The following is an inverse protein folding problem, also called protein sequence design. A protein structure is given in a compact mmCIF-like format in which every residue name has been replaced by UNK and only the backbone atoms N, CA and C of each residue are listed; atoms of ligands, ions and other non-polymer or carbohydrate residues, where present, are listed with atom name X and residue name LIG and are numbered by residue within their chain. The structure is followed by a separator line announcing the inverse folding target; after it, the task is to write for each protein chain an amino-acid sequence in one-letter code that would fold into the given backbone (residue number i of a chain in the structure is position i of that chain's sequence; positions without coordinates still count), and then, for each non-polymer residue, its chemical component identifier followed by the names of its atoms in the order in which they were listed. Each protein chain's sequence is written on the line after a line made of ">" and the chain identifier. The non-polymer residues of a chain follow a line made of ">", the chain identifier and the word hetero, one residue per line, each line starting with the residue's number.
data_IF_376104529941
#
_entry.id   IF_376104529941
#
_cell.length_a   1.000
_cell.length_b   1.000
_cell.length_c   1.000
_cell.angle_alpha   90.00
_cell.angle_beta   90.00
_cell.angle_gamma   90.00
#
_symmetry.space_group_name_H-M   'P 1'
#
loop_
_entity.id
_entity.type
_entity.pdbx_description
1 polymer ?
#
# COMPACT_ATOMS: atom_id res chain seq x y z
N UNK A 1 -31.19 10.53 13.05
CA UNK A 1 -29.80 10.77 12.96
C UNK A 1 -28.94 10.85 13.83
N UNK A 2 -27.62 9.71 14.48
CA UNK A 2 -26.84 10.16 15.37
C UNK A 2 -26.15 11.34 15.35
N UNK A 3 -25.45 12.02 16.64
CA UNK A 3 -24.90 13.08 16.33
C UNK A 3 -23.90 13.26 15.34
N UNK A 4 -22.57 11.95 15.49
CA UNK A 4 -21.71 11.48 14.39
C UNK A 4 -22.62 12.30 13.16
N UNK A 5 -23.44 11.33 12.38
CA UNK A 5 -24.18 11.74 11.12
C UNK A 5 -24.02 12.87 11.10
N UNK A 6 -24.26 14.00 11.60
CA UNK A 6 -24.60 15.15 11.82
C UNK A 6 -23.51 16.27 11.09
N UNK A 7 -22.40 15.65 11.87
CA UNK A 7 -21.21 16.24 12.01
C UNK A 7 -20.48 15.36 10.73
N UNK A 8 -20.77 14.65 10.20
CA UNK A 8 -20.20 14.11 8.59
C UNK A 8 -21.18 15.01 7.47
N UNK A 9 -22.11 15.75 7.42
CA UNK A 9 -22.74 16.28 6.39
C UNK A 9 -22.68 17.80 6.69
N UNK A 10 -21.70 18.41 7.90
CA UNK A 10 -21.41 19.86 8.32
C UNK A 10 -19.98 19.96 7.27
N UNK A 11 -19.84 19.69 6.50
CA UNK A 11 -18.09 19.63 6.10
C UNK A 11 -17.99 21.39 6.11
N UNK A 12 -16.61 21.36 6.73
CA UNK A 12 -16.20 22.36 6.82
C UNK A 12 -15.69 23.08 5.76
N UNK A 13 -15.24 24.65 5.08
CA UNK A 13 -15.05 24.83 4.25
C UNK A 13 -13.33 24.06 4.25
N UNK A 14 -12.60 24.00 4.85
CA UNK A 14 -10.91 23.58 5.22
C UNK A 14 -11.36 22.32 4.74
N UNK A 15 -12.30 21.57 5.25
CA UNK A 15 -12.41 19.67 4.59
C UNK A 15 -12.31 19.86 3.10
N UNK A 16 -13.89 20.89 2.27
CA UNK A 16 -14.03 20.67 1.38
C UNK A 16 -12.51 21.06 0.12
N UNK A 17 -11.69 21.97 0.55
CA UNK A 17 -10.20 22.07 0.05
C UNK A 17 -9.46 21.13 0.30
N UNK A 18 -9.61 20.43 1.03
CA UNK A 18 -8.66 19.08 1.47
C UNK A 18 -8.83 18.01 0.49
N UNK A 19 -10.41 17.72 0.50
CA UNK A 19 -11.01 16.97 -0.07
C UNK A 19 -10.74 17.34 -2.02
N UNK A 20 -10.67 18.50 -2.61
CA UNK A 20 -9.66 18.51 -3.65
C UNK A 20 -8.61 18.38 -4.18
N UNK A 21 -7.56 18.85 -2.94
CA UNK A 21 -6.38 18.74 -2.92
C UNK A 21 -5.88 17.28 -3.21
N UNK A 22 -6.59 16.14 -2.83
CA UNK A 22 -6.78 14.81 -2.80
C UNK A 22 -6.90 14.15 -4.10
N UNK A 23 -7.86 14.85 -4.61
CA UNK A 23 -8.49 14.39 -5.83
C UNK A 23 -7.36 14.65 -6.80
N UNK A 24 -7.16 16.53 -6.80
CA UNK A 24 -6.62 16.70 -7.73
C UNK A 24 -4.98 15.52 -7.71
N UNK A 25 -4.19 15.60 -6.41
CA UNK A 25 -3.05 15.00 -6.46
C UNK A 25 -2.96 13.37 -7.10
N UNK A 26 -4.08 13.01 -6.54
CA UNK A 26 -4.42 11.44 -6.99
C UNK A 26 -4.58 11.15 -8.77
N UNK A 27 -5.47 11.89 -8.70
CA UNK A 27 -5.84 12.04 -10.21
C UNK A 27 -4.47 12.09 -10.80
N UNK A 28 -3.47 12.88 -10.72
CA UNK A 28 -2.82 13.40 -11.38
C UNK A 28 -1.14 12.64 -10.83
N UNK A 29 -0.97 11.69 -10.30
CA UNK A 29 -0.62 10.19 -10.24
C UNK A 29 -0.67 9.23 -11.04
N UNK A 30 -2.12 9.03 -11.23
CA UNK A 30 -2.48 8.12 -12.15
C UNK A 30 -1.93 7.41 -13.25
N UNK A 31 -1.37 8.77 -14.43
CA UNK A 31 -0.82 8.16 -15.43
C UNK A 31 1.02 7.93 -15.00
N UNK A 32 1.58 8.34 -13.90
CA UNK A 32 2.55 7.98 -13.78
C UNK A 32 2.58 6.64 -13.14
N UNK A 33 1.75 6.19 -11.96
CA UNK A 33 1.51 4.87 -11.81
C UNK A 33 1.55 3.78 -12.73
N UNK A 34 0.17 4.46 -13.94
CA UNK A 34 0.29 3.27 -14.92
C UNK A 34 1.50 3.25 -15.49
N UNK A 35 2.20 4.24 -16.15
CA UNK A 35 3.40 4.05 -16.78
C UNK A 35 4.79 2.94 -16.03
N UNK A 36 4.92 3.14 -14.73
CA UNK A 36 5.45 2.29 -14.18
C UNK A 36 5.09 0.99 -14.22
N UNK A 37 3.71 0.67 -14.23
CA UNK A 37 2.89 -0.92 -13.98
C UNK A 37 3.30 -0.83 -15.42
N UNK A 38 3.11 -0.46 -16.10
CA UNK A 38 3.37 -1.32 -17.82
C UNK A 38 4.70 -1.63 -18.33
N UNK A 39 6.00 -1.13 -17.41
CA UNK A 39 7.14 -0.77 -17.41
C UNK A 39 7.65 -2.40 -16.78
N UNK A 40 7.54 -2.45 -15.34
CA UNK A 40 7.52 -3.71 -14.42
C UNK A 40 6.51 -4.49 -14.72
N UNK A 41 5.38 -4.63 -16.07
CA UNK A 41 4.76 -5.77 -16.11
C UNK A 41 6.01 -6.78 -16.79
N UNK A 42 6.87 -6.43 -17.63
CA UNK A 42 7.90 -6.50 -18.18
C UNK A 42 8.99 -7.36 -17.63
N UNK A 43 8.95 -7.53 -16.47
CA UNK A 43 9.71 -7.88 -15.42
C UNK A 43 9.32 -9.04 -14.57
N UNK A 44 9.84 -10.53 -14.64
CA UNK A 44 9.22 -11.40 -13.90
C UNK A 44 9.13 -11.43 -12.20
N UNK A 45 8.17 -11.53 -11.70
CA UNK A 45 7.48 -11.47 -10.36
C UNK A 45 7.47 -9.49 -10.09
N UNK A 46 7.41 -9.09 -10.52
CA UNK A 46 7.59 -7.65 -10.26
C UNK A 46 6.20 -6.62 -10.32
N UNK A 47 5.09 -7.41 -11.19
CA UNK A 47 4.01 -6.59 -11.41
C UNK A 47 2.95 -6.56 -10.15
N UNK A 48 2.91 -6.77 -9.13
CA UNK A 48 1.77 -7.06 -8.30
C UNK A 48 1.82 -5.54 -8.04
N UNK A 49 3.09 -5.36 -7.09
CA UNK A 49 3.34 -4.17 -6.07
C UNK A 49 2.83 -2.57 -7.12
N UNK A 50 2.80 -2.29 -8.23
CA UNK A 50 2.45 -1.57 -8.83
C UNK A 50 1.02 -1.42 -9.62
N UNK A 51 0.73 -2.59 -9.70
CA UNK A 51 -0.76 -2.64 -9.52
C UNK A 51 -1.49 -2.57 -8.77
N UNK A 52 -1.17 -2.77 -7.21
CA UNK A 52 -1.87 -2.32 -6.62
C UNK A 52 -1.75 -0.62 -5.91
N UNK A 53 -0.47 0.03 -6.19
CA UNK A 53 -0.54 1.34 -6.20
C UNK A 53 -1.25 1.94 -7.12
N UNK A 54 -1.29 1.73 -8.25
CA UNK A 54 -2.29 2.27 -9.31
C UNK A 54 -3.85 1.92 -9.16
N UNK A 55 -4.13 0.39 -8.59
CA UNK A 55 -5.61 0.45 -8.12
C UNK A 55 -6.28 1.64 -6.24
N UNK A 56 -4.71 1.57 -5.93
CA UNK A 56 -4.58 2.63 -4.28
C UNK A 56 -5.47 3.98 -4.97
N UNK A 57 -4.39 4.63 -5.88
CA UNK A 57 -4.69 5.98 -6.78
C UNK A 57 -6.12 5.94 -6.78
N UNK A 58 -6.70 5.42 -7.41
CA UNK A 58 -8.09 4.66 -8.09
C UNK A 58 -8.83 4.88 -6.90
N UNK A 59 -8.86 4.08 -5.92
CA UNK A 59 -9.78 3.86 -4.78
C UNK A 59 -9.55 5.00 -4.09
N UNK A 60 -8.46 6.26 -4.13
CA UNK A 60 -8.56 7.91 -3.18
C UNK A 60 -10.00 8.44 -4.02
N UNK A 61 -9.40 8.43 -5.42
CA UNK A 61 -10.05 9.30 -6.37
C UNK A 61 -11.55 9.10 -6.12
N UNK A 62 -12.04 7.93 -6.02
CA UNK A 62 -13.53 7.41 -6.35
C UNK A 62 -13.90 7.41 -4.85
N UNK A 63 -13.01 7.41 -3.59
CA UNK A 63 -13.46 7.38 -2.03
C UNK A 63 -13.83 9.17 -2.09
N UNK A 64 -12.81 9.43 -2.24
CA UNK A 64 -13.12 11.02 -2.18
C UNK A 64 -14.25 11.69 -2.98
N UNK A 65 -14.21 11.47 -4.16
CA UNK A 65 -15.77 11.83 -5.07
C UNK A 65 -16.99 11.78 -4.62
N UNK A 66 -16.93 10.34 -4.54
CA UNK A 66 -18.17 9.78 -3.60
C UNK A 66 -18.69 10.65 -1.89
N UNK A 67 -17.56 10.62 -1.36
CA UNK A 67 -17.79 11.19 -0.28
C UNK A 67 -18.19 13.04 -0.64
N UNK A 68 -17.80 13.33 -1.13
CA UNK A 68 -18.24 15.16 -2.09
C UNK A 68 -19.46 15.13 -2.71
N UNK A 69 -19.86 14.25 -3.66
CA UNK A 69 -20.73 13.90 -4.06
C UNK A 69 -22.02 13.08 -3.56
N UNK A 70 -21.74 12.95 -2.36
CA UNK A 70 -23.03 12.13 -1.11
C UNK A 70 -24.02 13.11 -1.10
N UNK A 71 -25.40 12.36 -1.48
CA UNK A 71 -26.67 13.43 -1.61
C UNK A 71 -27.20 12.24 -0.69
N UNK A 72 -27.33 10.94 -0.32
CA UNK A 72 -27.63 10.08 0.64
C UNK A 72 -26.75 9.49 1.72
N UNK A 73 -26.98 9.20 2.58
CA UNK A 73 -26.07 8.25 3.61
C UNK A 73 -25.61 7.12 4.08
N UNK A 74 -25.94 6.26 2.54
CA UNK A 74 -25.45 4.62 1.81
C UNK A 74 -24.11 5.42 1.05
N UNK A 75 -24.45 6.82 0.23
CA UNK A 75 -23.32 7.06 -0.71
C UNK A 75 -22.43 7.19 -0.07
N UNK A 76 -22.19 8.36 1.06
CA UNK A 76 -21.59 8.44 2.29
C UNK A 76 -20.71 7.59 2.49
N UNK A 77 -21.13 6.56 3.27
CA UNK A 77 -20.57 5.78 3.70
C UNK A 77 -20.21 4.54 2.94
N UNK A 78 -20.41 4.40 1.65
CA UNK A 78 -19.65 3.48 0.63
C UNK A 78 -18.57 4.57 0.47
N UNK A 79 -18.68 5.46 -0.08
CA UNK A 79 -17.41 6.49 -0.29
C UNK A 79 -16.77 6.32 1.03
N UNK A 80 -17.07 6.54 2.46
CA UNK A 80 -15.53 6.06 3.47
C UNK A 80 -15.32 4.92 3.34
N UNK A 81 -15.98 3.89 3.00
CA UNK A 81 -15.59 2.41 3.07
C UNK A 81 -14.56 2.55 2.33
N UNK A 82 -14.17 2.64 0.75
CA UNK A 82 -13.70 2.97 -0.51
C UNK A 82 -12.44 3.54 0.17
N UNK A 83 -12.36 4.81 0.95
CA UNK A 83 -11.38 5.50 1.33
C UNK A 83 -10.62 4.62 2.32
N UNK A 84 -11.54 4.09 3.22
CA UNK A 84 -10.84 3.81 4.29
C UNK A 84 -10.01 2.05 3.76
N UNK A 85 -10.68 1.40 2.56
CA UNK A 85 -10.31 0.43 2.01
C UNK A 85 -8.87 0.75 1.26
N UNK A 86 -8.23 1.90 1.11
CA UNK A 86 -7.17 2.04 0.30
C UNK A 86 -6.26 1.79 1.06
N UNK A 87 -6.21 1.88 2.95
CA UNK A 87 -4.85 1.42 2.98
C UNK A 87 -4.62 0.09 2.72
N UNK A 88 -5.48 -1.09 2.75
CA UNK A 88 -5.31 -2.30 2.07
C UNK A 88 -4.36 -2.47 1.17
N UNK A 89 -4.43 -1.72 -0.01
CA UNK A 89 -4.17 -1.84 -1.59
C UNK A 89 -2.67 -0.95 -1.22
N UNK A 90 -2.17 -0.43 -0.17
CA UNK A 90 -0.82 0.35 -0.01
C UNK A 90 -0.22 -0.58 0.37
N UNK A 91 -0.90 -1.69 1.50
CA UNK A 91 -0.34 -2.91 2.27
C UNK A 91 0.21 -3.85 1.35
N UNK A 92 -0.61 -3.94 0.25
CA UNK A 92 -0.36 -5.00 -0.94
C UNK A 92 0.48 -4.48 -1.61
N UNK A 93 0.78 -3.06 -1.84
CA UNK A 93 1.34 -2.49 -2.96
C UNK A 93 3.09 -3.11 -2.10
N UNK A 94 3.10 -2.98 -1.12
CA UNK A 94 4.66 -2.96 0.14
C UNK A 94 5.12 -3.99 -0.25
N UNK A 95 3.74 -5.09 0.18
CA UNK A 95 4.14 -6.76 0.32
C UNK A 95 4.69 -6.69 -1.62
N UNK A 96 3.64 -6.39 -3.01
CA UNK A 96 4.51 -6.71 -3.99
C UNK A 96 5.78 -6.20 -4.02
N UNK A 97 6.01 -5.07 -4.00
CA UNK A 97 7.34 -4.47 -4.09
C UNK A 97 8.58 -5.30 -3.21
N UNK A 98 7.97 -5.28 -2.18
CA UNK A 98 8.95 -6.93 -1.22
C UNK A 98 9.11 -7.65 -2.09
N UNK A 99 8.09 -8.18 -2.71
CA UNK A 99 8.19 -9.66 -3.12
C UNK A 99 9.26 -9.48 -4.35
N UNK A 100 8.89 -8.59 -5.28
CA UNK A 100 9.99 -7.73 -6.68
C UNK A 100 10.88 -8.03 -6.06
N UNK A 101 11.60 -6.87 -5.10
CA UNK A 101 13.12 -6.58 -4.72
C UNK A 101 13.97 -7.63 -3.93
N UNK A 102 12.97 -8.96 -3.64
CA UNK A 102 13.58 -10.52 -2.75
C UNK A 102 13.21 -11.46 -4.02
N UNK A 103 12.71 -11.18 -5.31
CA UNK A 103 12.70 -11.99 -6.19
C UNK A 103 13.93 -12.86 -6.76
N UNK A 104 15.30 -12.16 -6.52
CA UNK A 104 16.21 -13.01 -6.68
C UNK A 104 16.76 -13.93 -5.62
N UNK A 105 16.34 -14.01 -4.24
CA UNK A 105 16.62 -14.89 -3.50
C UNK A 105 16.06 -15.89 -3.53
N UNK A 106 14.55 -16.20 -4.38
CA UNK A 106 13.31 -17.16 -4.49
C UNK A 106 14.41 -18.60 -4.39
N UNK A 107 16.02 -18.80 -5.03
CA UNK A 107 16.13 -20.59 -4.64
C UNK A 107 16.64 -20.70 -3.51
N UNK A 108 16.66 -20.20 -2.59
CA UNK A 108 17.18 -20.14 -1.36
C UNK A 108 15.98 -20.31 -0.55
N UNK A 109 14.66 -20.01 -0.63
CA UNK A 109 13.30 -19.95 0.25
C UNK A 109 12.32 -20.06 -0.24
N UNK A 110 11.66 -21.04 -0.91
CA UNK A 110 10.22 -20.80 -1.65
C UNK A 110 9.29 -20.45 -0.81
N UNK A 111 9.35 -20.74 0.44
CA UNK A 111 7.99 -20.43 1.54
C UNK A 111 7.95 -19.29 1.80
N UNK A 112 8.71 -18.55 1.90
CA UNK A 112 9.17 -16.82 2.77
C UNK A 112 9.70 -16.42 1.26
N UNK A 113 9.79 -16.42 0.04
CA UNK A 113 9.86 -15.69 -1.43
C UNK A 113 8.94 -15.96 -2.30
N UNK A 114 8.07 -16.96 -1.74
CA UNK A 114 6.72 -16.89 -3.28
C UNK A 114 5.72 -17.18 -2.21
N UNK A 115 4.55 -17.61 -3.04
CA UNK A 115 3.20 -17.28 -3.03
C UNK A 115 2.64 -17.65 -1.58
N UNK A 116 3.25 -17.86 -0.65
CA UNK A 116 2.45 -18.93 0.34
C UNK A 116 2.39 -17.36 1.58
N UNK A 117 3.87 -16.98 1.71
CA UNK A 117 3.71 -15.59 2.53
C UNK A 117 3.12 -14.64 1.73
N UNK A 118 2.64 -14.17 0.87
CA UNK A 118 2.19 -13.33 -0.35
C UNK A 118 0.59 -13.65 0.23
N UNK A 119 0.14 -15.10 -0.10
CA UNK A 119 -0.98 -15.31 0.11
C UNK A 119 -1.55 -14.97 1.71
N UNK A 120 -0.58 -14.99 2.75
CA UNK A 120 -1.06 -15.23 4.38
C UNK A 120 -1.21 -13.84 4.21
N UNK A 121 -0.28 -12.90 4.04
CA UNK A 121 -0.29 -11.41 4.27
C UNK A 121 -1.75 -11.11 3.25
N UNK A 122 -1.56 -11.24 2.11
CA UNK A 122 -3.49 -11.52 1.71
C UNK A 122 -4.45 -11.77 2.61
N UNK A 123 -4.45 -12.68 3.30
CA UNK A 123 -5.81 -12.89 4.25
C UNK A 123 -5.56 -12.05 5.05
N UNK A 124 -4.12 -11.91 6.03
CA UNK A 124 -4.27 -11.01 7.06
C UNK A 124 -5.17 -9.57 6.66
N UNK A 125 -4.02 -9.16 5.56
CA UNK A 125 -4.56 -7.31 5.49
C UNK A 125 -6.47 -7.40 4.87
N UNK A 126 -6.93 -8.40 4.32
CA UNK A 126 -7.95 -8.63 3.90
C UNK A 126 -8.58 -8.85 5.03
N UNK A 127 -8.28 -9.30 5.66
CA UNK A 127 -9.06 -9.78 7.91
C UNK A 127 -8.96 -8.96 8.16
N UNK A 128 -8.13 -8.16 8.39
CA UNK A 128 -7.75 -6.66 9.02
C UNK A 128 -8.78 -5.32 8.63
N UNK A 129 -8.94 -5.50 7.54
CA UNK A 129 -9.98 -4.40 6.66
C UNK A 129 -11.40 -4.34 7.38
N UNK A 130 -11.74 -6.05 7.10
CA UNK A 130 -12.88 -6.25 7.04
C UNK A 130 -13.49 -6.41 8.65
N UNK A 131 -12.79 -6.38 8.90
CA UNK A 131 -13.15 -6.01 10.71
C UNK A 131 -13.25 -4.61 11.34
N UNK A 132 -12.00 -3.70 10.62
CA UNK A 132 -11.70 -2.17 10.68
C UNK A 132 -13.26 -1.65 10.56
N UNK A 133 -13.83 -2.16 8.78
CA UNK A 133 -14.90 -1.46 8.51
C UNK A 133 -16.00 -2.07 8.82
N UNK A 134 -16.62 -4.05 9.27
CA UNK A 134 -17.50 -3.98 10.03
C UNK A 134 -17.86 -3.11 11.24
N UNK A 135 -16.66 -2.71 12.11
CA UNK A 135 -16.65 -2.07 13.17
C UNK A 135 -17.45 -0.47 13.32
N UNK A 136 -17.03 0.32 12.41
CA UNK A 136 -17.02 1.54 11.89
C UNK A 136 -18.63 1.15 11.31
N UNK A 137 -19.12 0.50 10.02
CA UNK A 137 -20.71 0.91 9.73
C UNK A 137 -20.76 0.00 10.62
N UNK A 138 -20.81 -1.24 11.40
CA UNK A 138 -22.45 -1.17 12.72
C UNK A 138 -22.41 0.11 13.41
N UNK A 139 -20.95 1.08 14.01
CA UNK A 139 -21.63 2.07 14.82
C UNK A 139 -22.47 3.05 14.32
N UNK A 140 -22.35 2.87 12.52
CA UNK A 140 -22.96 4.24 12.12
C UNK A 140 -24.63 4.06 11.59
N UNK A 141 -24.85 2.49 11.17
CA UNK A 141 -26.17 1.80 10.98
C UNK A 141 -26.96 1.58 12.62
N UNK A 142 -25.91 1.47 13.77
CA UNK A 142 -27.19 1.62 14.70
C UNK A 142 -27.97 2.79 15.15
N UNK A 143 -29.28 1.88 15.19
CA UNK A 143 -30.41 2.38 15.76
C UNK A 143 -30.90 2.69 17.01
N UNK A 144 -30.01 3.52 17.09
CA UNK A 144 -29.68 3.20 19.37
C UNK A 144 -28.34 3.23 19.63
N UNK A 145 -28.08 2.71 20.91
CA UNK A 145 -26.49 2.79 21.42
C UNK A 145 -26.28 2.47 20.61
N UNK A 146 -24.64 2.24 20.50
CA UNK A 146 -23.48 1.28 19.35
C UNK A 146 -23.58 0.07 20.10
N UNK A 147 -23.17 -0.47 19.07
CA UNK A 147 -23.43 -2.14 19.51
C UNK A 147 -21.98 -2.55 20.49
N UNK A 148 -22.28 -3.14 21.37
CA UNK A 148 -20.42 -3.43 22.16
C UNK A 148 -19.80 -4.16 21.68
N UNK A 149 -19.94 -4.73 20.68
CA UNK A 149 -18.68 -5.15 19.30
C UNK A 149 -18.58 -4.44 18.37
N UNK A 150 -19.09 -3.32 18.02
CA UNK A 150 -18.71 -2.14 17.01
C UNK A 150 -17.20 -1.51 16.72
N UNK A 151 -17.03 -1.02 17.90
CA UNK A 151 -15.59 -0.47 18.20
C UNK A 151 -14.47 -1.54 18.91
N UNK A 152 -14.80 -2.82 19.62
CA UNK A 152 -13.40 -3.79 19.76
C UNK A 152 -13.01 -4.35 18.40
N UNK A 153 -14.63 -4.86 17.46
CA UNK A 153 -13.99 -5.12 15.82
C UNK A 153 -13.06 -3.91 15.14
N UNK A 154 -13.25 -2.63 15.35
CA UNK A 154 -12.20 -2.23 14.86
C UNK A 154 -10.98 -1.77 15.49
N UNK A 155 -10.81 -1.78 16.97
CA UNK A 155 -9.47 -1.72 17.22
C UNK A 155 -8.63 -2.96 17.11
N UNK A 156 -9.52 -4.22 17.00
CA UNK A 156 -8.84 -5.59 16.46
C UNK A 156 -8.29 -5.48 14.88
N UNK A 157 -9.53 -4.27 14.19
CA UNK A 157 -8.60 -4.53 12.76
C UNK A 157 -7.79 -3.83 12.88
N UNK A 158 -7.60 -2.89 13.19
CA UNK A 158 -6.32 -1.73 13.44
C UNK A 158 -5.25 -2.15 14.54
N UNK A 159 -5.40 -2.87 15.36
CA UNK A 159 -4.10 -3.99 15.77
C UNK A 159 -3.71 -4.59 15.09
N UNK A 160 -4.62 -5.64 13.83
CA UNK A 160 -3.83 -6.38 13.22
C UNK A 160 -3.21 -5.70 12.02
N UNK A 161 -3.68 -4.99 11.61
CA UNK A 161 -2.61 -3.63 10.67
C UNK A 161 -1.02 -3.22 11.54
N UNK A 162 -1.41 -3.15 12.67
CA UNK A 162 0.48 -2.90 13.13
C UNK A 162 0.70 -4.56 13.03
N UNK A 163 0.26 -5.16 13.19
CA UNK A 163 1.23 -6.71 13.61
C UNK A 163 1.67 -6.98 11.84
N UNK A 164 0.89 -6.53 11.04
CA UNK A 164 1.20 -6.90 9.18
C UNK A 164 2.07 -6.04 9.25
N UNK A 165 2.49 -4.60 9.90
CA UNK A 165 3.42 -3.69 9.14
C UNK A 165 4.64 -4.09 10.02
N UNK A 166 4.56 -4.28 11.24
CA UNK A 166 5.42 -5.41 12.11
C UNK A 166 6.38 -6.59 11.52
N UNK A 167 5.59 -7.22 10.74
CA UNK A 167 5.76 -8.48 9.83
C UNK A 167 6.25 -7.71 8.28
N UNK A 168 6.10 -7.25 8.10
CA UNK A 168 6.63 -6.56 6.90
C UNK A 168 7.92 -5.79 6.80
N UNK A 169 7.89 -5.10 8.33
CA UNK A 169 9.25 -4.89 8.57
C UNK A 169 10.50 -5.84 8.88
N UNK A 170 10.02 -6.46 9.68
CA UNK A 170 10.75 -7.71 9.86
C UNK A 170 11.22 -8.28 8.42
N UNK A 171 10.31 -8.78 7.57
CA UNK A 171 11.11 -9.09 6.40
C UNK A 171 11.74 -7.74 5.73
N UNK A 172 11.33 -6.77 5.58
CA UNK A 172 12.62 -5.37 5.02
C UNK A 172 13.76 -5.92 5.48
N UNK A 173 14.12 -5.98 6.65
CA UNK A 173 15.19 -5.76 7.51
C UNK A 173 15.76 -7.22 7.40
N UNK A 174 15.27 -8.55 6.99
CA UNK A 174 16.10 -9.29 6.58
C UNK A 174 16.27 -9.65 5.43
N UNK A 175 15.79 -8.59 4.34
CA UNK A 175 15.95 -8.44 2.91
C UNK A 175 16.76 -7.50 2.85
N UNK A 176 17.33 -6.89 3.92
CA UNK A 176 18.51 -5.64 3.98
C UNK A 176 19.65 -6.16 4.12
N UNK A 177 19.35 -7.17 4.62
CA UNK A 177 21.19 -7.99 4.92
C UNK A 177 21.78 -9.12 4.30
N UNK A 178 20.83 -9.54 2.94
CA UNK A 178 21.14 -9.53 1.77
C UNK A 178 22.18 -9.33 0.30
N UNK A 179 22.78 -9.40 -0.34
CA UNK A 179 23.82 -8.80 -0.81
C UNK A 179 23.42 -8.35 -2.09
N UNK A 180 23.64 -6.92 -2.59
CA UNK A 180 22.06 -6.51 -3.29
C UNK A 180 22.68 -6.19 -4.40
N UNK A 181 21.46 -6.42 -5.67
CA UNK A 181 21.88 -5.84 -7.16
C UNK A 181 20.85 -4.74 -7.53
N UNK A 182 21.36 -3.70 -8.39
CA UNK A 182 21.21 -2.09 -8.54
C UNK A 182 19.66 -1.84 -8.55
N UNK A 183 18.81 -2.61 -8.97
CA UNK A 183 17.64 -2.54 -9.21
C UNK A 183 17.04 -3.20 -7.93
N UNK A 184 17.54 -4.39 -6.89
CA UNK A 184 17.14 -4.29 -5.75
C UNK A 184 17.31 -3.38 -4.86
N UNK A 185 18.50 -3.06 -4.67
CA UNK A 185 18.87 -1.75 -3.83
C UNK A 185 17.93 -0.69 -3.52
N UNK A 186 17.31 -0.04 -5.65
CA UNK A 186 16.37 0.96 -5.13
C UNK A 186 15.42 1.14 -4.67
N UNK A 187 14.61 -0.47 -4.88
CA UNK A 187 13.44 -0.69 -4.91
C UNK A 187 13.48 -1.32 -2.94
N UNK A 188 14.47 -1.63 -2.57
CA UNK A 188 14.44 -1.74 -0.88
C UNK A 188 14.71 -0.64 -0.42
N UNK A 189 15.70 0.40 -1.05
CA UNK A 189 15.29 1.97 -0.14
C UNK A 189 13.90 2.54 -0.50
N UNK A 190 13.17 2.74 -1.22
CA UNK A 190 12.16 2.87 -1.27
C UNK A 190 11.13 2.00 -0.09
N UNK A 191 11.20 1.00 -0.38
CA UNK A 191 10.67 0.69 1.10
C UNK A 191 11.15 1.04 2.71
N UNK A 192 12.29 1.61 2.70
CA UNK A 192 12.94 1.81 3.90
C UNK A 192 12.44 2.82 3.99
N UNK A 193 12.24 3.80 2.98
CA UNK A 193 11.51 5.07 3.26
C UNK A 193 9.69 5.08 3.49
N UNK A 194 9.68 4.36 2.98
CA UNK A 194 7.71 3.97 2.89
C UNK A 194 7.48 3.49 4.31
N UNK A 195 8.18 2.17 5.03
CA UNK A 195 7.96 1.93 6.35
C UNK A 195 7.36 2.68 7.21
N UNK A 196 8.36 3.91 7.46
CA UNK A 196 8.18 4.66 8.53
C UNK A 196 6.87 5.07 8.63
N UNK A 197 6.33 5.81 6.94
CA UNK A 197 5.38 6.52 6.55
C UNK A 197 3.88 6.12 6.65
N UNK A 198 4.27 4.18 6.55
CA UNK A 198 3.06 3.85 6.46
C UNK A 198 2.54 3.30 7.77
N UNK A 199 3.59 3.13 8.71
CA UNK A 199 3.80 3.03 10.13
C UNK A 199 3.16 4.03 10.34
N UNK A 200 2.93 5.38 10.42
CA UNK A 200 2.40 6.63 11.42
C UNK A 200 0.89 6.80 10.74
N UNK A 201 0.51 6.06 9.70
CA UNK A 201 -0.38 6.15 9.38
C UNK A 201 -1.41 4.92 9.82
N UNK A 202 -0.57 4.23 10.25
CA UNK A 202 -1.55 2.59 10.87
C UNK A 202 -1.60 3.09 12.48
N UNK A 203 0.03 3.32 13.07
CA UNK A 203 -0.99 3.84 14.53
C UNK A 203 -1.47 5.24 14.51
N UNK A 204 -2.34 5.96 13.49
CA UNK A 204 -2.99 7.11 13.71
C UNK A 204 -4.53 6.30 13.45
N UNK A 205 -4.56 5.38 12.79
CA UNK A 205 -5.55 4.97 12.72
C UNK A 205 -6.07 3.98 13.98
N UNK A 206 -5.01 3.44 14.46
CA UNK A 206 -5.40 2.95 16.30
C UNK A 206 -5.64 3.61 16.77
N UNK A 207 -4.89 4.81 17.43
CA UNK A 207 -5.46 5.55 18.11
C UNK A 207 -6.71 6.42 17.94
N UNK A 208 -7.15 6.38 16.98
CA UNK A 208 -8.49 6.39 16.29
C UNK A 208 -9.44 5.39 16.46
N UNK A 209 -9.51 4.47 16.68
CA UNK A 209 -10.02 3.32 17.38
C UNK A 209 -9.96 2.84 18.45
N UNK A 210 -8.98 3.14 19.46
CA UNK A 210 -8.29 2.96 20.91
C UNK A 210 -9.27 3.97 21.47
N UNK A 211 -8.98 5.24 21.24
CA UNK A 211 -9.04 6.95 22.17
C UNK A 211 -9.69 7.01 22.18
N UNK A 212 -11.34 7.03 22.93
CA UNK A 212 -12.18 7.63 23.34
C UNK A 212 -12.10 9.20 22.99
N UNK A 213 -11.39 9.84 22.10
CA UNK A 213 -11.20 11.32 21.98
C UNK A 213 -11.60 11.86 20.83
N UNK A 214 -12.62 12.79 20.35
CA UNK A 214 -12.91 13.44 18.94
C UNK A 214 -11.36 14.29 18.61
N UNK A 215 -10.36 14.15 19.32
CA UNK A 215 -9.03 14.82 18.29
C UNK A 215 -8.40 13.62 17.52
N UNK A 216 -8.43 12.57 18.14
CA UNK A 216 -7.90 11.39 16.95
C UNK A 216 -8.82 10.67 16.35
N UNK A 217 -10.02 10.97 16.06
CA UNK A 217 -10.74 10.71 15.46
C UNK A 217 -10.49 10.79 13.38
N UNK A 218 -10.84 9.70 13.02
CA UNK A 218 -10.54 9.32 11.76
C UNK A 218 -10.88 10.64 11.11
N UNK A 219 -12.54 10.86 11.22
CA UNK A 219 -13.78 11.15 10.57
C UNK A 219 -13.88 12.36 11.24
N UNK A 220 -13.45 12.82 12.25
CA UNK A 220 -14.24 13.93 12.76
C UNK A 220 -13.02 14.97 13.84
N UNK A 221 -11.66 14.11 13.75
CA UNK A 221 -10.87 14.87 13.97
C UNK A 221 -10.82 16.02 13.51
N UNK A 222 -9.38 17.34 14.37
CA UNK A 222 -9.14 18.54 13.60
C UNK A 222 -8.23 17.68 12.34
N UNK A 223 -8.61 19.14 11.70
CA UNK A 223 -8.40 19.00 10.29
C UNK A 223 -6.54 18.72 10.01
N UNK A 224 -5.78 19.52 10.80
CA UNK A 224 -4.26 19.81 10.94
C UNK A 224 -4.25 17.90 10.73
N UNK A 225 -4.68 17.20 12.19
CA UNK A 225 -4.08 15.48 12.26
C UNK A 225 -4.46 15.07 11.38
N UNK A 226 -6.06 14.96 10.36
CA UNK A 226 -6.27 14.19 9.21
C UNK A 226 -5.01 14.46 8.22
N UNK A 227 -4.66 15.88 8.00
CA UNK A 227 -4.09 16.05 6.91
C UNK A 227 -2.36 15.67 7.19
N UNK A 228 -2.02 15.95 8.20
CA UNK A 228 -0.36 15.53 8.83
C UNK A 228 -0.45 13.78 9.06
N UNK A 229 -1.36 13.35 9.05
CA UNK A 229 -1.66 11.92 9.84
C UNK A 229 -1.79 11.14 8.80
N UNK A 230 -3.20 11.19 8.30
CA UNK A 230 -3.60 10.71 6.86
C UNK A 230 -2.67 10.99 5.45
N UNK A 231 -3.17 12.07 5.19
CA UNK A 231 -3.25 12.53 3.71
C UNK A 231 -1.34 12.49 3.00
N UNK A 232 -1.04 13.47 4.36
CA UNK A 232 0.37 13.66 3.41
C UNK A 232 1.09 12.19 3.61
N UNK A 233 1.24 11.07 4.87
CA UNK A 233 2.05 9.90 4.91
C UNK A 233 1.86 9.66 3.15
N UNK A 234 0.36 9.18 2.95
CA UNK A 234 -0.23 8.74 1.62
C UNK A 234 0.89 9.13 0.38
N UNK A 235 0.37 10.67 -0.03
CA UNK A 235 1.20 11.42 -1.03
C UNK A 235 2.63 10.97 -0.61
N UNK A 236 3.21 11.19 0.51
CA UNK A 236 4.53 10.99 0.74
C UNK A 236 4.92 9.67 0.23
N UNK A 237 4.14 8.87 0.35
CA UNK A 237 4.42 7.16 -0.19
C UNK A 237 4.19 7.17 -1.37
N UNK A 238 3.86 7.99 -2.35
CA UNK A 238 2.91 7.64 -3.39
C UNK A 238 3.96 8.11 -4.05
N UNK A 239 5.00 9.64 -3.72
CA UNK A 239 5.78 10.27 -4.44
C UNK A 239 7.31 9.21 -4.36
N UNK A 240 7.56 9.17 -3.29
CA UNK A 240 8.39 8.26 -2.76
C UNK A 240 9.07 6.93 -4.27
N UNK A 241 7.54 6.30 -4.35
CA UNK A 241 7.30 4.81 -5.00
C UNK A 241 7.62 5.52 -6.28
N UNK A 242 7.11 6.14 -7.11
CA UNK A 242 6.74 6.91 -8.34
C UNK A 242 8.33 7.51 -8.64
N UNK A 243 9.44 8.16 -7.59
CA UNK A 243 10.61 8.35 -8.04
C UNK A 243 11.30 7.11 -7.96
N UNK A 244 11.39 6.01 -7.24
CA UNK A 244 11.96 4.86 -7.10
C UNK A 244 11.95 3.94 -8.02
N UNK A 245 10.51 3.85 -8.43
CA UNK A 245 9.40 3.02 -9.73
C UNK A 245 10.20 3.34 -10.98
N UNK A 246 10.10 5.22 -10.81
CA UNK A 246 10.94 5.35 -12.15
C UNK A 246 12.50 5.35 -12.77
N UNK A 247 13.22 5.25 -11.57
CA UNK A 247 14.36 4.51 -11.13
C UNK A 247 14.80 3.33 -11.69
N UNK A 248 13.92 2.97 -11.29
CA UNK A 248 14.32 0.88 -11.08
C UNK A 248 13.52 0.76 -12.84
N UNK A 249 12.53 1.26 -13.29
CA UNK A 249 12.58 1.23 -14.50
C UNK A 249 13.59 1.65 -15.81
N UNK A 250 14.24 2.73 -15.05
CA UNK A 250 15.57 2.98 -15.73
C UNK A 250 16.77 1.51 -16.32
N UNK A 251 16.76 0.98 -14.81
CA UNK A 251 17.35 0.17 -14.79
C UNK A 251 17.43 -1.25 -15.31
N UNK A 252 15.72 -1.64 -15.56
CA UNK A 252 15.81 -2.45 -16.30
C UNK A 252 15.66 -2.22 -17.95
N UNK A 253 15.71 -0.90 -18.40
CA UNK A 253 15.78 -0.27 -19.82
C UNK A 253 17.50 -0.26 -20.22
N UNK A 254 18.25 -0.43 -19.06
CA UNK A 254 19.92 -0.41 -19.19
C UNK A 254 20.53 -1.91 -19.61
N UNK A 255 19.54 -2.51 -18.60
CA UNK A 255 20.49 -3.69 -18.05
C UNK A 255 19.18 -4.77 -19.83
N UNK A 256 18.45 -5.08 -19.90
CA UNK A 256 17.65 -5.05 -20.69
C UNK A 256 17.08 -7.16 -20.08
N UNK A 257 15.69 -7.31 -20.94
CA UNK A 257 15.53 -8.88 -20.45
C UNK A 257 16.48 -10.37 -21.21
N UNK A 258 17.55 -9.61 -21.92
CA UNK A 258 17.78 -10.74 -22.60
C UNK A 258 19.33 -10.88 -22.35
N UNK A 259 20.15 -9.82 -21.47
CA UNK A 259 21.47 -9.91 -21.71
C UNK A 259 22.50 -11.12 -20.80
N UNK A 260 21.29 -11.86 -19.64
CA UNK A 260 22.20 -12.66 -18.61
C UNK A 260 21.70 -14.08 -19.76
N UNK A 261 21.19 -14.46 -20.76
CA UNK A 261 20.97 -16.24 -21.12
C UNK A 261 21.87 -15.89 -22.35
N UNK A 262 22.11 -14.41 -23.19
CA UNK A 262 23.72 -14.95 -24.15
C UNK A 262 25.18 -14.68 -23.33
N UNK A 263 25.34 -13.86 -22.35
CA UNK A 263 26.40 -14.14 -21.50
C UNK A 263 26.95 -15.79 -21.04
N UNK A 264 25.83 -16.12 -20.59
CA UNK A 264 25.92 -17.10 -20.09
C UNK A 264 26.24 -18.83 -20.96
N UNK A 265 25.52 -18.29 -22.51
CA UNK A 265 25.82 -19.45 -23.09
C UNK A 265 26.62 -19.17 -24.03
N UNK A 266 27.41 -18.25 -24.52
CA UNK A 266 28.56 -17.24 -24.55
C UNK A 266 29.43 -17.84 -23.88
N UNK A 267 29.86 -17.96 -22.47
CA UNK A 267 30.93 -18.21 -21.87
C UNK A 267 30.83 -20.12 -21.64
N UNK A 268 30.01 -20.51 -21.14
CA UNK A 268 29.48 -22.13 -21.57
C UNK A 268 29.85 -23.11 -22.65
N UNK A 269 29.49 -21.89 -23.84
CA UNK A 269 29.87 -22.96 -25.14
C UNK A 269 31.93 -22.42 -25.26
N UNK A 270 32.09 -21.59 -24.73
CA UNK A 270 33.70 -21.11 -24.85
C UNK A 270 34.55 -22.09 -24.18
N UNK A 271 34.01 -22.77 -22.77
CA UNK A 271 34.49 -23.51 -22.28
C UNK A 271 34.66 -24.71 -22.89
N UNK A 272 33.32 -25.12 -23.30
CA UNK A 272 33.15 -26.98 -24.14
C UNK A 272 34.39 -26.48 -25.27
N UNK A 273 34.57 -25.73 -26.11
CA UNK A 273 35.21 -25.97 -27.62
C UNK A 273 36.82 -25.82 -27.46
N UNK A 274 37.20 -24.89 -26.03
CA UNK A 274 38.52 -25.38 -25.28
C UNK A 274 38.77 -26.53 -24.11
N UNK A 275 37.42 -27.60 -24.35
CA UNK A 275 37.90 -28.90 -24.17
C UNK A 275 37.88 -29.83 -25.37
N UNK A 276 37.03 -29.55 -26.32
CA UNK A 276 36.77 -30.43 -27.46
C UNK A 276 38.08 -30.17 -28.20
N UNK A 277 39.16 -29.04 -28.13
CA UNK A 277 40.09 -29.22 -29.16
C UNK A 277 41.51 -29.67 -28.06
N UNK A 278 41.56 -30.43 -27.21
CA UNK A 278 42.61 -31.20 -26.25
C UNK A 278 42.54 -32.20 -26.27
N UNK A 279 42.04 -33.12 -27.41
CA UNK A 279 41.71 -34.65 -27.52
C UNK A 279 42.49 -35.07 -29.16
#
# INVERSE_FOLDING_TARGET
>A
MSSTAKAFFNVTPQQSDLQWFELIFFALTLPILGSNYLVHRKVPGGTLGWWFLFNFSVMRVVGVAMVKAASTQGVLIAGLIISSSSISTLFFSFAGIWHEASYQYKENNHFLYGWGLQGAIHLSVGGAIGMAIAGVVTSIYANGPEPSYSRPLEIVGSVLFIMIWLTLCGLLAMLWMKPKSKLSSRLQMALLLVSPLLGLRVVYSLCGAAINDTYWSYTAGPIAAQVCMQVLPECLIIIIYSIFGYLASKDIARDGPVRNGIRESSHGQMDDYSKATRV
#
